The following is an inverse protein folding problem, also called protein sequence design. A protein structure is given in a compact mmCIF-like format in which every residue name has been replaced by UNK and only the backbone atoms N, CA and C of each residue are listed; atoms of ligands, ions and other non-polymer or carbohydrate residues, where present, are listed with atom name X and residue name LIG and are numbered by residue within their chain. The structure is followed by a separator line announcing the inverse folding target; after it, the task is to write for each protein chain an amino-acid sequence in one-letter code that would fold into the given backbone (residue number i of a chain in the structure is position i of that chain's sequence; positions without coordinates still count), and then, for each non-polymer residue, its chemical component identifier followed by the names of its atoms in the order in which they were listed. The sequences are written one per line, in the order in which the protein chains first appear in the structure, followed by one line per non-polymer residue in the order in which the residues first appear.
data_IF_219812686451
#
_entry.id   IF_219812686451
#
_cell.length_a   1.000
_cell.length_b   1.000
_cell.length_c   1.000
_cell.angle_alpha   90.00
_cell.angle_beta   90.00
_cell.angle_gamma   90.00
#
_symmetry.space_group_name_H-M   'P 1'
#
loop_
_entity.id
_entity.type
_entity.pdbx_description
1 polymer ?
#
# COMPACT_ATOMS: atom_id res chain seq x y z
N UNK A 1 14.04 -11.78 7.48
CA UNK A 1 14.44 -11.34 6.61
C UNK A 1 13.43 -10.67 5.44
N UNK A 2 13.42 -9.09 5.27
CA UNK A 2 12.34 -8.43 4.61
C UNK A 2 12.00 -8.38 3.12
N UNK A 3 10.90 -8.35 2.61
CA UNK A 3 10.63 -8.78 1.13
C UNK A 3 10.86 -7.32 0.73
N UNK A 4 11.45 -5.84 1.62
CA UNK A 4 11.83 -4.85 1.11
C UNK A 4 13.17 -4.80 0.92
N UNK A 5 13.70 -3.94 -0.05
CA UNK A 5 15.69 -3.66 0.14
C UNK A 5 15.43 -2.55 1.22
N UNK A 6 16.99 -2.29 1.10
CA UNK A 6 17.19 -1.23 2.08
C UNK A 6 16.38 0.10 2.10
N UNK A 7 16.53 0.36 0.23
CA UNK A 7 16.64 1.36 -0.22
C UNK A 7 14.88 1.64 0.17
N UNK A 8 13.77 0.39 -0.25
CA UNK A 8 12.78 0.56 -0.22
C UNK A 8 12.22 1.12 1.08
N UNK A 9 12.73 0.33 2.36
CA UNK A 9 12.47 1.04 3.15
C UNK A 9 12.66 2.37 4.34
N UNK A 10 14.24 3.03 3.79
CA UNK A 10 14.22 3.92 4.01
C UNK A 10 13.17 5.09 3.29
N UNK A 11 12.80 4.87 2.00
CA UNK A 11 11.97 5.58 0.90
C UNK A 11 10.63 5.44 2.21
N UNK A 12 9.60 4.09 2.54
CA UNK A 12 8.54 4.54 3.27
C UNK A 12 8.84 4.56 4.39
N UNK A 13 9.77 4.98 5.01
CA UNK A 13 10.54 5.25 6.70
C UNK A 13 10.51 6.50 6.44
N UNK A 14 9.97 7.59 5.32
CA UNK A 14 10.77 8.99 5.60
C UNK A 14 9.69 9.90 6.11
N UNK A 15 10.72 10.36 7.77
CA UNK A 15 9.88 10.93 8.83
C UNK A 15 9.66 12.52 8.08
N UNK A 16 8.23 12.76 8.37
CA UNK A 16 7.83 14.08 8.06
C UNK A 16 7.17 14.37 6.82
N UNK A 17 7.13 12.85 6.06
CA UNK A 17 7.23 13.00 4.64
C UNK A 17 5.34 12.35 4.40
N UNK A 18 4.49 13.11 3.98
CA UNK A 18 3.14 12.62 4.06
C UNK A 18 2.68 12.50 2.38
N UNK A 19 2.54 11.21 1.91
CA UNK A 19 2.31 10.77 1.19
C UNK A 19 1.07 9.93 1.21
N UNK A 20 0.42 10.01 -0.08
CA UNK A 20 -0.71 8.73 -0.01
C UNK A 20 0.06 7.63 -0.32
N UNK A 21 -1.10 6.87 -0.33
CA UNK A 21 -0.71 5.57 -1.12
C UNK A 21 -2.11 5.26 -2.38
N UNK A 22 -1.66 4.56 -3.20
CA UNK A 22 -3.05 4.51 -4.15
C UNK A 22 -3.55 2.85 -4.37
N UNK A 23 -4.45 2.80 -3.49
CA UNK A 23 -4.72 1.06 -3.00
C UNK A 23 -5.69 0.07 -4.16
N UNK A 24 -5.42 -0.43 -4.72
CA UNK A 24 -6.07 -1.13 -6.27
C UNK A 24 -6.24 -2.61 -5.56
N UNK A 25 -7.91 -2.80 -5.55
CA UNK A 25 -8.99 -4.05 -5.43
C UNK A 25 -9.32 -4.43 -6.56
N UNK A 26 -9.73 -5.53 -6.73
CA UNK A 26 -10.89 -6.13 -7.80
C UNK A 26 -12.34 -6.43 -7.03
N UNK A 27 -12.97 -6.11 -7.73
CA UNK A 27 -14.89 -6.23 -7.49
C UNK A 27 -15.15 -7.23 -7.61
N UNK A 28 -16.23 -7.75 -7.62
CA UNK A 28 -17.01 -9.22 -8.03
C UNK A 28 -16.68 -9.31 -9.32
N UNK A 29 -17.14 -8.49 -10.12
CA UNK A 29 -17.54 -8.49 -11.54
C UNK A 29 -15.69 -8.52 -12.05
N UNK A 30 -15.02 -8.53 -11.31
CA UNK A 30 -13.28 -8.44 -12.17
C UNK A 30 -13.13 -6.72 -12.15
N UNK A 31 -13.87 -5.76 -12.05
CA UNK A 31 -13.33 -4.92 -12.23
C UNK A 31 -12.44 -4.27 -11.19
N UNK A 32 -11.69 -3.87 -11.95
CA UNK A 32 -10.29 -2.81 -10.89
C UNK A 32 -10.74 -1.76 -10.64
N UNK A 33 -10.96 -1.52 -8.91
CA UNK A 33 -10.93 -0.32 -8.37
C UNK A 33 -9.43 0.39 -7.89
N UNK A 34 -9.24 1.58 -8.11
CA UNK A 34 -8.16 2.53 -6.75
C UNK A 34 -8.66 3.65 -6.57
N UNK A 35 -8.89 3.85 -5.15
CA UNK A 35 -8.38 4.90 -4.73
C UNK A 35 -7.48 5.52 -3.95
N UNK A 36 -7.58 6.68 -3.21
CA UNK A 36 -5.95 6.96 -3.27
C UNK A 36 -6.26 7.28 -1.18
N UNK A 37 -5.18 6.43 -0.30
CA UNK A 37 -5.38 5.75 1.14
C UNK A 37 -4.31 6.45 1.89
N UNK A 38 -4.65 6.16 3.53
CA UNK A 38 -3.78 6.51 4.12
C UNK A 38 -2.70 5.32 4.43
N UNK A 39 -1.88 4.82 4.90
CA UNK A 39 -1.23 3.98 5.02
C UNK A 39 0.62 3.92 6.06
N UNK A 40 0.84 3.04 6.39
CA UNK A 40 1.84 2.77 7.23
C UNK A 40 2.61 1.41 7.22
N UNK A 41 3.89 1.71 6.70
CA UNK A 41 4.48 0.34 7.27
C UNK A 41 4.88 -0.33 8.35
N UNK A 42 4.48 -1.58 8.25
CA UNK A 42 4.10 -2.21 9.79
C UNK A 42 5.64 -3.60 9.38
N UNK A 43 6.73 -2.77 10.64
CA UNK A 43 7.88 -3.74 10.64
C UNK A 43 7.64 -4.97 11.30
N UNK A 44 6.41 -5.44 12.04
CA UNK A 44 6.29 -6.70 12.33
C UNK A 44 5.65 -7.43 12.11
N UNK A 45 4.63 -7.22 10.43
CA UNK A 45 4.69 -8.06 9.67
C UNK A 45 5.29 -8.12 8.68
N UNK A 46 6.20 -6.51 8.31
CA UNK A 46 6.51 -6.38 7.08
C UNK A 46 5.45 -6.56 5.92
N UNK A 47 4.67 -5.62 6.14
CA UNK A 47 3.51 -5.41 5.25
C UNK A 47 3.00 -3.99 5.38
N UNK A 48 2.42 -3.82 4.33
CA UNK A 48 1.68 -2.14 4.73
C UNK A 48 0.46 -1.95 4.88
N UNK A 49 -0.32 -1.38 5.97
CA UNK A 49 -0.76 -1.09 6.69
C UNK A 49 -1.83 -0.27 5.90
N UNK A 50 -2.93 -0.28 5.53
CA UNK A 50 -4.00 0.74 4.95
C UNK A 50 -5.50 0.56 6.29
N UNK A 51 -4.96 1.74 7.03
CA UNK A 51 -6.47 2.40 7.72
C UNK A 51 -7.08 3.22 6.50
N UNK A 52 -8.31 4.16 7.67
CA UNK A 52 -9.50 4.72 7.25
C UNK A 52 -10.99 4.96 7.85
N UNK A 53 -11.14 6.03 7.72
CA UNK A 53 -12.23 6.25 8.40
C UNK A 53 -13.62 5.58 8.03
N UNK A 54 -14.19 4.85 8.76
CA UNK A 54 -15.29 3.51 8.50
C UNK A 54 -15.07 2.54 7.42
N UNK A 55 -13.90 2.22 7.53
CA UNK A 55 -12.96 1.42 6.47
C UNK A 55 -13.76 -0.03 6.43
N UNK A 56 -14.14 -0.63 7.64
CA UNK A 56 -15.03 -1.80 7.30
C UNK A 56 -16.05 -1.80 6.31
N UNK A 57 -16.31 -0.26 6.47
CA UNK A 57 -17.89 -0.16 5.63
C UNK A 57 -17.56 -0.13 3.93
N UNK A 58 -16.08 0.51 3.58
CA UNK A 58 -16.13 0.47 2.17
C UNK A 58 -15.71 -0.47 1.37
N UNK A 59 -16.27 0.03 0.02
CA UNK A 59 -16.06 -1.08 -1.00
C UNK A 59 -14.64 -1.67 -0.30
N UNK A 60 -13.52 -1.46 -0.61
CA UNK A 60 -12.06 -1.89 -0.85
C UNK A 60 -12.10 -2.47 -0.05
N UNK A 61 -12.14 -2.32 1.97
CA UNK A 61 -12.50 -3.75 2.60
C UNK A 61 -12.88 -4.88 2.39
N UNK A 62 -14.17 -4.83 2.10
CA UNK A 62 -15.14 -5.94 1.20
C UNK A 62 -14.35 -6.69 0.13
N UNK A 63 -14.01 -5.95 -0.60
CA UNK A 63 -13.37 -6.48 -2.45
C UNK A 63 -11.73 -6.84 -1.59
N UNK A 64 -11.08 -6.52 -0.58
CA UNK A 64 -10.31 -7.33 -0.43
C UNK A 64 -10.10 -8.49 0.67
N UNK A 65 -11.42 -8.66 1.58
CA UNK A 65 -11.71 -9.58 2.28
C UNK A 65 -12.08 -10.97 1.35
N UNK A 66 -13.07 -10.05 0.22
CA UNK A 66 -13.09 -11.67 -0.64
C UNK A 66 -12.25 -11.96 -1.24
N UNK A 67 -11.51 -11.44 -2.28
CA UNK A 67 -10.41 -11.20 -3.02
C UNK A 67 -9.31 -12.36 -2.76
N UNK A 68 -9.01 -11.72 -1.27
CA UNK A 68 -7.61 -11.70 -0.62
C UNK A 68 -5.95 -11.10 -1.37
N UNK A 69 -6.91 -10.23 -2.18
CA UNK A 69 -5.86 -9.61 -2.82
C UNK A 69 -5.50 -8.34 -3.23
N UNK A 70 -4.38 -7.54 -3.23
CA UNK A 70 -4.47 -5.85 -2.98
C UNK A 70 -3.31 -5.76 -3.85
N UNK A 71 -3.03 -3.87 -4.09
CA UNK A 71 -1.93 -3.89 -4.87
C UNK A 71 -1.88 -2.31 -3.93
N UNK A 72 -0.49 -1.86 -3.99
CA UNK A 72 -0.59 -0.32 -3.73
C UNK A 72 0.85 0.58 -3.93
N UNK A 73 0.61 1.21 -4.67
CA UNK A 73 1.81 2.19 -4.14
C UNK A 73 1.77 3.57 -4.39
N UNK A 74 3.12 4.10 -3.57
CA UNK A 74 3.33 5.24 -2.70
C UNK A 74 4.21 5.67 -3.51
N UNK A 75 4.10 6.99 -3.91
CA UNK A 75 4.63 7.47 -4.79
C UNK A 75 4.98 9.12 -5.07
N UNK A 76 6.04 9.69 -5.53
CA UNK A 76 6.28 10.99 -5.20
C UNK A 76 7.14 11.65 -6.46
N UNK A 77 7.09 12.95 -6.66
CA UNK A 77 8.38 13.39 -7.27
C UNK A 77 9.51 14.01 -6.19
N UNK A 78 10.73 13.19 -6.56
CA UNK A 78 12.29 13.82 -6.33
C UNK A 78 12.24 15.13 -6.78
N UNK A 79 12.11 15.43 -7.79
CA UNK A 79 12.19 16.73 -8.82
C UNK A 79 11.11 16.77 -9.78
N UNK A 80 10.55 18.07 -10.28
CA UNK A 80 9.71 18.20 -11.36
C UNK A 80 10.53 18.96 -12.53
N UNK A 81 12.10 19.30 -12.50
CA UNK A 81 12.55 19.79 -13.35
C UNK A 81 14.20 19.89 -12.96
N UNK A 82 14.69 18.58 -13.54
CA UNK A 82 13.95 17.53 -14.56
C UNK A 82 13.41 16.55 -13.38
N UNK A 83 12.54 16.07 -14.42
CA UNK A 83 10.92 14.98 -14.15
C UNK A 83 11.84 14.13 -13.17
N UNK A 84 11.94 13.62 -12.38
CA UNK A 84 12.15 12.40 -11.64
C UNK A 84 10.82 11.78 -10.61
N UNK A 85 10.29 11.20 -10.86
CA UNK A 85 9.56 10.36 -10.06
C UNK A 85 10.14 8.77 -9.93
N UNK A 86 9.45 8.88 -8.04
CA UNK A 86 10.27 7.51 -7.15
C UNK A 86 8.88 6.73 -6.54
N UNK A 87 9.22 5.61 -6.37
CA UNK A 87 7.85 4.81 -5.92
C UNK A 87 8.12 3.17 -5.67
N UNK A 88 7.48 2.79 -4.60
CA UNK A 88 7.59 1.76 -4.03
C UNK A 88 5.97 1.04 -4.55
N UNK A 89 5.77 -0.05 -5.42
CA UNK A 89 4.32 -0.52 -5.57
C UNK A 89 4.79 -1.68 -4.99
N UNK A 90 3.65 -2.44 -4.19
CA UNK A 90 3.58 -3.97 -3.54
C UNK A 90 2.17 -4.55 -3.92
N UNK A 91 2.43 -5.47 -4.47
CA UNK A 91 1.34 -6.75 -4.93
C UNK A 91 1.54 -7.76 -4.12
N UNK A 92 0.07 -8.04 -3.53
CA UNK A 92 0.53 -9.35 -2.51
C UNK A 92 -1.13 -9.95 -2.17
N UNK A 93 -1.10 -10.75 -0.68
CA UNK A 93 -1.99 -10.88 -0.27
C UNK A 93 -2.75 -9.79 0.92
N UNK A 94 -4.18 -9.75 0.19
CA UNK A 94 -4.14 -8.72 1.66
C UNK A 94 -5.37 -9.44 2.32
N UNK A 95 -4.84 -8.80 3.84
CA UNK A 95 -5.67 -8.95 4.59
C UNK A 95 -6.80 -8.11 5.43
N UNK A 96 -8.12 -8.69 5.83
CA UNK A 96 -9.49 -7.77 6.07
C UNK A 96 -8.76 -8.06 7.46
N UNK A 97 -8.18 -7.13 8.66
CA UNK A 97 -8.30 -7.10 9.38
C UNK A 97 -8.97 -6.18 10.58
N UNK A 98 -10.22 -7.10 11.53
CA UNK A 98 -11.01 -6.12 11.88
C UNK A 98 -10.67 -5.85 13.81
N UNK A 99 -9.97 -6.02 14.21
CA UNK A 99 -9.59 -5.74 15.47
C UNK A 99 -8.17 -5.62 15.77
N UNK A 100 -7.48 -4.70 16.69
CA UNK A 100 -8.43 -3.98 17.44
C UNK A 100 -9.02 -3.10 16.70
N UNK A 101 -8.59 -2.68 15.34
CA UNK A 101 -9.30 -1.47 14.43
C UNK A 101 -9.27 -2.07 13.36
N UNK A 102 -10.23 -1.94 12.24
CA UNK A 102 -10.03 -2.66 10.67
C UNK A 102 -9.51 -1.65 9.88
N UNK A 103 -8.20 -2.29 9.37
CA UNK A 103 -7.30 -2.41 8.43
C UNK A 103 -7.27 -3.41 7.24
N UNK A 104 -6.74 -2.74 6.51
CA UNK A 104 -5.76 -3.98 4.95
C UNK A 104 -4.82 -4.00 5.10
N UNK A 105 -3.91 -5.59 5.41
CA UNK A 105 -2.76 -5.31 5.43
C UNK A 105 -2.46 -6.52 4.30
N UNK A 106 -1.10 -5.50 3.45
CA UNK A 106 -0.76 -6.10 2.28
C UNK A 106 0.77 -6.72 2.53
N UNK A 107 0.35 -8.17 2.46
CA UNK A 107 1.09 -8.72 2.36
C UNK A 107 2.07 -9.09 0.88
N UNK A 108 3.71 -8.65 1.35
CA UNK A 108 3.97 -8.47 -0.35
C UNK A 108 4.64 -9.69 -1.12
N UNK A 109 4.05 -9.90 -1.71
CA UNK A 109 4.61 -10.85 -2.61
C UNK A 109 5.40 -10.59 -3.79
N UNK A 110 5.07 -9.00 -4.16
CA UNK A 110 6.13 -8.57 -5.35
C UNK A 110 6.31 -7.42 -4.87
N UNK A 111 7.30 -7.01 -4.62
CA UNK A 111 8.18 -5.23 -4.32
C UNK A 111 8.75 -4.68 -5.20
N UNK A 112 7.77 -3.74 -6.51
CA UNK A 112 8.91 -3.41 -7.74
C UNK A 112 9.08 -1.51 -6.98
N UNK A 113 10.47 -1.39 -7.03
CA UNK A 113 10.00 0.14 -6.89
C UNK A 113 11.32 0.75 -7.98
N UNK A 114 11.23 2.07 -8.47
CA UNK A 114 12.52 2.67 -9.26
C UNK A 114 11.99 4.24 -8.74
N UNK A 115 13.57 4.94 -9.29
CA UNK A 115 13.74 6.60 -8.80
C UNK A 115 14.27 6.31 -7.30
N UNK A 116 14.60 5.53 -6.11
CA UNK A 116 15.11 5.60 -5.33
C UNK A 116 16.10 5.82 -4.58
N UNK A 117 17.43 5.98 -5.97
CA UNK A 117 18.33 6.59 -5.10
C UNK A 117 18.72 7.74 -5.19
#
# INVERSE_FOLDING_TARGET
MSAFSGAELAYLRRDGERRLGRIATVGRDGTPHVVPVGWRYNAEHDAIDVGGRDLAATKKYRDAARSGRAAIVIDDLASVDPWRPRAVEVRGRAEAVSEPAALIRIHPDRVVSWGLD
#
